data_IF_227357024107
#
_entry.id   IF_227357024107
#
_cell.length_a   1.000
_cell.length_b   1.000
_cell.length_c   1.000
_cell.angle_alpha   90.00
_cell.angle_beta   90.00
_cell.angle_gamma   90.00
#
_symmetry.space_group_name_H-M   'P 1'
#
loop_
_entity.id
_entity.type
_entity.pdbx_description
1 polymer ?
#
# COMPACT_ATOMS: atom_id res chain seq x y z
N UNK A 1 26.06 17.09 -19.07
CA UNK A 1 24.43 16.80 -18.57
C UNK A 1 23.99 16.13 -19.72
N UNK A 2 23.54 15.21 -19.71
CA UNK A 2 22.76 14.39 -20.92
C UNK A 2 21.51 14.79 -21.05
N UNK A 3 20.67 16.32 -21.48
CA UNK A 3 19.40 16.87 -21.04
C UNK A 3 18.56 15.72 -21.98
N UNK A 4 19.10 14.52 -23.12
CA UNK A 4 17.87 14.17 -23.65
C UNK A 4 17.69 12.90 -22.95
N UNK A 5 18.45 11.86 -22.65
CA UNK A 5 18.63 11.18 -21.40
C UNK A 5 17.84 11.66 -20.33
N UNK A 6 18.01 12.36 -19.61
CA UNK A 6 17.60 13.14 -18.46
C UNK A 6 15.94 13.04 -18.50
N UNK A 7 15.62 13.96 -19.92
CA UNK A 7 14.46 14.16 -20.23
C UNK A 7 13.50 12.73 -20.27
N UNK A 8 14.06 12.27 -21.44
CA UNK A 8 13.54 10.30 -21.66
C UNK A 8 13.58 9.83 -20.02
N UNK A 9 14.10 9.51 -19.10
CA UNK A 9 13.95 9.69 -17.72
C UNK A 9 13.12 9.90 -17.13
N UNK A 10 12.89 11.17 -17.33
CA UNK A 10 11.68 11.86 -16.63
C UNK A 10 10.20 11.38 -17.58
N UNK A 11 10.51 10.95 -18.48
CA UNK A 11 8.81 10.79 -19.42
C UNK A 11 8.84 9.03 -19.28
N UNK A 12 9.97 8.67 -18.89
CA UNK A 12 9.99 7.36 -18.88
C UNK A 12 9.16 6.81 -16.90
N UNK A 13 9.12 7.93 -15.93
CA UNK A 13 8.23 8.07 -15.25
C UNK A 13 6.84 8.39 -14.96
N UNK A 14 6.24 8.03 -15.91
CA UNK A 14 4.96 7.99 -16.41
C UNK A 14 4.16 6.34 -16.48
N UNK A 15 5.07 5.92 -17.18
CA UNK A 15 5.01 4.14 -17.54
C UNK A 15 5.37 3.16 -16.62
N UNK A 16 4.52 2.56 -15.76
CA UNK A 16 5.09 1.70 -15.18
C UNK A 16 4.96 1.72 -13.60
N UNK A 17 4.11 2.53 -12.98
CA UNK A 17 4.04 3.08 -11.72
C UNK A 17 2.51 2.93 -11.51
N UNK A 18 1.99 2.16 -10.51
CA UNK A 18 0.56 1.19 -10.01
C UNK A 18 -0.04 3.13 -9.57
N UNK A 19 -0.80 3.95 -9.65
CA UNK A 19 -1.31 4.81 -9.12
C UNK A 19 -2.78 4.54 -9.34
N UNK A 20 -3.43 3.58 -8.35
CA UNK A 20 -5.07 3.09 -8.30
C UNK A 20 -5.88 4.65 -8.37
N UNK A 21 -6.71 4.94 -9.19
CA UNK A 21 -7.87 5.55 -9.44
C UNK A 21 -9.19 5.33 -8.45
N UNK A 22 -10.48 5.52 -8.22
CA UNK A 22 -11.57 5.22 -7.40
C UNK A 22 -10.98 3.64 -8.66
N UNK A 23 -12.07 2.68 -8.00
CA UNK A 23 -12.48 1.41 -8.47
C UNK A 23 -11.54 0.29 -8.00
N UNK A 24 -12.42 -0.25 -8.37
CA UNK A 24 -11.65 -1.93 -7.97
C UNK A 24 -10.37 -2.59 -8.91
N UNK A 25 -9.70 -3.30 -8.05
CA UNK A 25 -8.61 -3.68 -8.56
C UNK A 25 -7.89 -4.95 -8.32
N UNK A 26 -8.10 -6.09 -8.78
CA UNK A 26 -6.89 -7.33 -8.46
C UNK A 26 -5.16 -7.18 -8.47
N UNK A 27 -4.97 -7.29 -7.61
CA UNK A 27 -3.57 -6.88 -7.53
C UNK A 27 -2.98 -8.19 -7.42
N UNK A 28 -1.38 -8.34 -7.83
CA UNK A 28 -0.55 -9.78 -7.44
C UNK A 28 1.06 -8.89 -7.65
N UNK A 29 0.73 -9.54 -5.99
CA UNK A 29 2.41 -9.12 -5.63
C UNK A 29 3.42 -10.12 -6.58
N UNK A 30 4.77 -9.16 -6.83
CA UNK A 30 5.51 -10.11 -7.52
C UNK A 30 6.80 -10.30 -6.85
N UNK A 31 7.02 -9.42 -5.86
CA UNK A 31 8.09 -9.55 -4.50
C UNK A 31 8.01 -8.93 -3.32
N UNK A 32 8.38 -9.01 -2.44
CA UNK A 32 8.35 -8.46 -0.72
C UNK A 32 8.45 -6.77 -1.05
N UNK A 33 7.65 -6.39 -0.35
CA UNK A 33 8.14 -4.87 -0.12
C UNK A 33 9.57 -4.36 0.22
N UNK A 34 10.34 -3.36 -0.40
CA UNK A 34 11.32 -2.71 -0.15
C UNK A 34 10.81 -1.48 0.72
N UNK A 35 11.63 -1.27 1.64
CA UNK A 35 11.43 0.26 2.69
C UNK A 35 12.41 1.28 1.49
N UNK A 36 11.51 2.20 1.31
CA UNK A 36 11.61 3.60 0.89
C UNK A 36 11.65 5.11 1.60
N UNK A 37 11.83 6.10 0.72
CA UNK A 37 11.40 7.70 1.59
C UNK A 37 11.15 8.12 0.16
N UNK A 38 9.93 8.76 0.77
CA UNK A 38 9.42 10.34 -0.29
C UNK A 38 9.82 11.43 0.12
N UNK A 39 11.06 12.40 -0.63
CA UNK A 39 11.63 13.29 -0.35
C UNK A 39 10.89 14.12 -0.72
N UNK A 40 10.72 15.63 -0.46
CA UNK A 40 10.35 16.71 -0.53
C UNK A 40 10.96 17.92 -0.24
N UNK A 41 11.73 18.91 -1.24
CA UNK A 41 12.56 19.74 -0.53
C UNK A 41 11.51 21.11 0.58
N UNK A 42 12.46 20.82 1.56
CA UNK A 42 11.58 21.67 2.29
C UNK A 42 10.26 20.71 3.17
N UNK A 43 10.65 19.73 3.24
CA UNK A 43 9.21 18.80 4.09
C UNK A 43 10.11 17.67 4.48
N UNK A 44 9.72 17.13 5.58
CA UNK A 44 9.85 15.92 6.42
C UNK A 44 9.86 14.58 5.60
N UNK A 45 10.98 13.95 5.49
CA UNK A 45 11.31 12.57 4.68
C UNK A 45 9.49 11.68 5.34
N UNK A 46 8.90 10.95 4.02
CA UNK A 46 7.86 10.29 4.02
C UNK A 46 7.86 9.11 4.07
N UNK A 47 8.00 8.06 5.10
CA UNK A 47 8.40 6.78 4.72
C UNK A 47 7.34 5.97 4.09
N UNK A 48 7.76 5.25 3.02
CA UNK A 48 7.02 4.91 2.09
C UNK A 48 7.74 3.36 2.07
N UNK A 49 7.07 2.22 1.56
CA UNK A 49 7.55 0.80 0.87
C UNK A 49 7.19 0.80 -0.93
N UNK A 50 8.21 0.37 -1.25
CA UNK A 50 8.15 -0.13 -3.02
C UNK A 50 7.95 -1.20 -3.12
N UNK A 51 7.12 -1.60 -4.19
CA UNK A 51 6.74 -3.03 -4.48
C UNK A 51 5.97 -3.05 -5.89
N UNK A 52 6.66 -4.36 -6.19
CA UNK A 52 6.30 -4.84 -8.05
C UNK A 52 5.11 -5.48 -7.89
N UNK A 53 3.90 -5.24 -8.95
CA UNK A 53 2.85 -5.69 -8.51
C UNK A 53 2.37 -5.93 -10.40
N UNK A 54 1.33 -6.74 -10.97
CA UNK A 54 0.43 -6.52 -11.73
C UNK A 54 -1.11 -6.15 -11.63
N UNK A 55 -1.74 -5.52 -12.38
CA UNK A 55 -2.94 -5.16 -12.23
C UNK A 55 -3.50 -5.44 -13.18
N UNK A 56 -4.68 -6.37 -12.74
CA UNK A 56 -5.48 -6.18 -13.82
C UNK A 56 -5.53 -8.50 -14.56
N UNK A 57 -5.86 -8.45 -15.82
CA UNK A 57 -6.06 -9.66 -16.32
C UNK A 57 -4.19 -9.52 -17.29
N UNK A 58 -4.02 -8.74 -17.63
CA UNK A 58 -2.83 -7.82 -18.40
C UNK A 58 -1.89 -8.45 -17.59
N UNK A 59 -0.67 -9.20 -17.79
CA UNK A 59 0.45 -9.60 -17.04
C UNK A 59 1.53 -7.96 -16.86
N UNK A 60 1.03 -6.84 -16.97
CA UNK A 60 1.47 -5.12 -17.10
C UNK A 60 2.49 -5.45 -15.72
N UNK A 61 3.70 -5.62 -15.57
CA UNK A 61 4.65 -5.17 -14.19
C UNK A 61 4.26 -3.68 -13.82
N UNK A 62 3.98 -3.08 -12.44
CA UNK A 62 3.94 -1.53 -12.40
C UNK A 62 4.76 -2.06 -10.55
N UNK A 63 5.14 -0.74 -10.52
CA UNK A 63 5.63 -0.49 -9.16
C UNK A 63 4.61 0.24 -8.43
N UNK A 64 4.37 -0.18 -7.32
CA UNK A 64 3.35 0.68 -6.72
C UNK A 64 4.06 0.89 -5.51
N UNK A 65 4.20 2.51 -4.83
CA UNK A 65 4.42 2.90 -4.05
C UNK A 65 3.24 3.11 -2.69
N UNK A 66 3.38 2.67 -1.49
CA UNK A 66 2.44 2.70 -0.28
C UNK A 66 3.44 3.56 0.62
N UNK A 67 2.53 4.38 1.21
CA UNK A 67 3.02 5.69 2.22
C UNK A 67 2.55 4.50 3.43
N UNK A 68 4.13 4.31 4.43
CA UNK A 68 3.64 3.73 5.72
C UNK A 68 2.37 4.38 6.50
N UNK A 69 1.54 3.86 6.98
CA UNK A 69 0.24 4.01 7.96
C UNK A 69 0.90 3.47 9.00
N UNK A 70 0.69 3.89 10.31
CA UNK A 70 1.00 3.79 11.49
C UNK A 70 -0.64 2.92 11.77
N UNK A 71 -1.48 2.78 11.05
CA UNK A 71 -2.59 2.15 11.56
C UNK A 71 -3.62 0.50 10.57
N UNK A 72 -4.12 -0.43 11.70
CA UNK A 72 -4.51 -1.66 10.73
C UNK A 72 -5.41 -1.31 9.55
N UNK A 73 -6.02 0.29 9.66
CA UNK A 73 -7.16 0.68 8.55
C UNK A 73 -6.35 1.24 7.33
N UNK A 74 -5.17 1.78 7.61
CA UNK A 74 -4.18 2.31 6.42
C UNK A 74 -3.95 0.93 5.62
N UNK A 75 -3.62 1.39 4.57
CA UNK A 75 -2.97 0.45 3.47
C UNK A 75 -2.29 -0.54 3.71
N UNK A 76 -1.21 0.50 4.09
CA UNK A 76 0.11 -0.25 4.54
C UNK A 76 -0.03 -1.24 5.72
N UNK A 77 -1.07 -1.17 6.91
CA UNK A 77 -1.60 -1.67 7.85
C UNK A 77 -2.31 -3.54 7.73
N UNK A 78 -3.39 -2.80 6.34
CA UNK A 78 -4.20 -3.62 5.63
C UNK A 78 -3.33 -4.66 5.13
N UNK A 79 -1.82 -4.60 4.32
CA UNK A 79 -1.05 -5.43 3.49
C UNK A 79 -0.36 -6.71 4.41
N UNK A 80 0.08 -5.43 5.75
CA UNK A 80 1.40 -6.23 6.49
C UNK A 80 0.83 -7.29 7.19
N UNK A 81 -0.46 -7.00 7.82
CA UNK A 81 -1.77 -8.16 8.16
C UNK A 81 -1.68 -9.47 7.27
N UNK A 82 -1.73 -9.03 5.80
CA UNK A 82 -1.86 -10.59 4.85
C UNK A 82 -0.51 -10.95 4.98
N UNK A 83 0.67 -10.01 5.49
CA UNK A 83 2.16 -10.91 5.14
C UNK A 83 2.56 -11.45 6.64
N UNK A 84 1.60 -10.60 7.24
CA UNK A 84 2.06 -11.01 8.74
C UNK A 84 1.40 -12.97 8.69
N UNK A 85 -0.38 -13.02 8.09
CA UNK A 85 -1.05 -14.52 8.77
C UNK A 85 -0.27 -15.31 7.53
N UNK A 86 0.22 -15.14 6.07
CA UNK A 86 0.65 -16.10 5.09
C UNK A 86 1.96 -16.11 5.44
N UNK A 87 3.30 -15.08 6.15
CA UNK A 87 4.04 -15.32 6.24
C UNK A 87 5.04 -14.30 5.02
N UNK A 88 4.42 -14.00 4.07
CA UNK A 88 5.08 -13.09 2.84
C UNK A 88 3.59 -12.34 2.28
N UNK A 89 3.95 -11.48 1.11
CA UNK A 89 3.46 -11.08 0.17
C UNK A 89 3.53 -11.48 -1.64
N UNK A 90 4.75 -11.92 -1.87
CA UNK A 90 5.19 -12.29 -2.33
C UNK A 90 4.44 -13.48 -3.59
N UNK A 91 3.49 -13.46 -4.45
CA UNK A 91 2.57 -14.24 -5.28
C UNK A 91 1.52 -14.43 -4.53
N UNK A 92 1.21 -13.52 -3.56
CA UNK A 92 -0.08 -13.44 -3.03
C UNK A 92 -0.81 -12.52 -4.24
N UNK A 93 -2.43 -12.30 -4.09
CA UNK A 93 -3.33 -11.85 -5.00
C UNK A 93 -4.24 -11.15 -3.97
N UNK A 94 -4.65 -9.96 -4.16
CA UNK A 94 -5.50 -8.84 -3.28
C UNK A 94 -6.84 -8.49 -4.15
N UNK A 95 -7.42 -8.24 -3.54
CA UNK A 95 -8.66 -7.11 -4.03
C UNK A 95 -8.46 -5.99 -3.39
N UNK A 96 -8.30 -4.67 -4.27
CA UNK A 96 -8.31 -3.49 -3.61
C UNK A 96 -9.56 -2.82 -4.28
N UNK A 97 -10.13 -2.60 -3.37
CA UNK A 97 -10.85 -1.32 -3.42
C UNK A 97 -10.40 0.47 -3.37
N UNK A 98 -10.57 1.32 -4.37
CA UNK A 98 -10.23 2.27 -3.76
C UNK A 98 -11.82 3.26 -4.00
N UNK A 99 -12.27 4.20 -2.93
CA UNK A 99 -12.80 4.93 -2.99
C UNK A 99 -12.75 6.61 -2.54
N UNK A 100 -13.24 7.28 -3.41
CA UNK A 100 -12.87 8.98 -2.81
C UNK A 100 -13.92 9.31 -2.04
N UNK A 101 -13.70 9.69 -1.10
CA UNK A 101 -14.42 10.68 -0.13
C UNK A 101 -14.35 12.00 -0.07
N UNK A 102 -15.43 13.01 -0.25
CA UNK A 102 -15.02 14.10 0.16
C UNK A 102 -15.51 15.09 1.74
N UNK A 103 -13.89 15.51 1.92
CA UNK A 103 -13.53 15.67 3.31
C UNK A 103 -12.69 17.00 3.74
N UNK A 104 -13.96 17.97 3.87
CA UNK A 104 -12.67 19.46 4.25
C UNK A 104 -12.68 19.89 2.57
N UNK A 105 -14.00 19.97 1.83
CA UNK A 105 -13.76 20.59 0.86
C UNK A 105 -13.13 19.60 -0.13
N UNK A 106 -11.91 18.65 0.00
CA UNK A 106 -10.62 18.01 -0.89
C UNK A 106 -11.27 16.25 -1.11
N UNK A 107 -11.21 16.30 -2.13
CA UNK A 107 -11.06 14.51 -2.77
C UNK A 107 -9.79 13.82 -1.86
N UNK A 108 -10.63 12.60 -1.32
CA UNK A 108 -9.16 12.43 -0.44
C UNK A 108 -9.99 10.48 -0.71
N UNK A 109 -8.85 9.43 -1.50
CA UNK A 109 -8.71 8.57 -1.36
C UNK A 109 -8.79 7.15 -0.24
N UNK A 110 -9.88 6.45 0.32
CA UNK A 110 -10.02 5.71 0.70
C UNK A 110 -9.49 3.93 0.34
N UNK A 111 -8.57 3.78 1.30
CA UNK A 111 -8.12 2.24 0.23
C UNK A 111 -8.95 0.97 1.15
N UNK A 112 -9.45 -0.14 0.38
CA UNK A 112 -10.02 -1.34 1.57
C UNK A 112 -9.22 -2.31 1.10
N UNK A 113 -8.65 -3.43 1.52
CA UNK A 113 -8.59 -4.57 0.51
C UNK A 113 -9.13 -5.94 1.25
N UNK A 114 -9.41 -6.68 0.69
CA UNK A 114 -10.78 -7.85 0.96
C UNK A 114 -10.31 -8.72 1.79
N UNK A 115 -9.28 -9.15 1.46
CA UNK A 115 -8.41 -10.27 2.26
C UNK A 115 -8.03 -9.62 3.60
N UNK A 116 -7.80 -8.56 3.92
CA UNK A 116 -7.57 -8.36 5.23
C UNK A 116 -8.51 -8.05 6.22
N UNK A 117 -9.68 -7.58 5.52
CA UNK A 117 -10.83 -7.44 6.56
C UNK A 117 -11.22 -9.01 7.73
N UNK A 118 -10.99 -9.82 7.01
CA UNK A 118 -11.46 -11.27 7.78
C UNK A 118 -9.90 -11.86 8.41
N UNK A 119 -8.73 -10.88 8.39
CA UNK A 119 -7.69 -11.31 8.95
C UNK A 119 -7.86 -11.02 10.14
N UNK A 120 -7.36 -9.21 10.04
CA UNK A 120 -7.70 -8.51 10.85
C UNK A 120 -8.65 -8.99 12.07
N UNK A 121 -9.65 -9.36 11.76
CA UNK A 121 -10.94 -9.81 12.46
C UNK A 121 -9.92 -10.76 13.40
N UNK A 122 -9.81 -11.57 12.65
CA UNK A 122 -9.32 -13.00 13.63
C UNK A 122 -8.28 -12.86 14.28
N UNK A 123 -6.95 -11.99 13.77
CA UNK A 123 -5.93 -11.60 14.76
C UNK A 123 -6.39 -10.45 15.81
N UNK A 124 -7.25 -9.53 15.77
CA UNK A 124 -7.85 -9.18 17.13
C UNK A 124 -8.35 -9.84 18.02
N UNK A 125 -9.16 -11.19 17.49
CA UNK A 125 -9.86 -12.08 18.63
C UNK A 125 -8.83 -13.51 19.12
N UNK A 126 -7.66 -12.99 18.69
CA UNK A 126 -6.70 -13.95 18.78
C UNK A 126 -5.76 -13.75 19.87
N UNK A 127 -5.88 -12.13 20.09
CA UNK A 127 -5.32 -11.35 20.69
C UNK A 127 -5.49 -11.58 21.99
N UNK A 128 -4.78 -12.04 23.27
CA UNK A 128 -5.05 -12.11 24.48
C UNK A 128 -4.86 -10.88 25.21
N UNK A 129 -6.43 -11.19 26.02
CA UNK A 129 -6.96 -10.04 26.23
C UNK A 129 -6.09 -9.21 27.77
N UNK A 130 -4.89 -8.25 27.41
CA UNK A 130 -4.16 -8.12 28.67
C UNK A 130 -5.27 -7.37 29.27
N UNK A 131 -5.15 -7.93 30.50
CA UNK A 131 -6.11 -7.65 31.96
C UNK A 131 -5.05 -6.24 31.93
N UNK A 132 -5.66 -5.10 32.10
CA UNK A 132 -5.24 -3.97 32.69
C UNK A 132 -5.10 -4.10 34.45
N UNK A 133 -4.35 -4.55 34.83
CA UNK A 133 -4.23 -4.51 36.27
C UNK A 133 -4.56 -3.01 36.72
N UNK A 134 -5.59 -2.32 37.16
CA UNK A 134 -5.87 -1.42 38.03
C UNK A 134 -4.65 -1.70 39.09
N UNK A 135 -3.50 -0.72 38.61
CA UNK A 135 -2.93 -0.48 40.11
C UNK A 135 -3.03 0.79 40.71
N UNK A 136 -3.97 1.04 41.21
CA UNK A 136 -4.30 2.09 42.81
C UNK A 136 -3.64 3.45 42.25
#
# INVERSE_FOLDING_TARGET
MDYEKEFNELNQTGEGFFKPKQGIYKVKFLEEPEECVFKKEGEDDVPQVKVKVTVGKEAEESLWYITKGSTNKSLYGQLMAIGNFYGNLTDRNITLMVNTIRKDGKDQNTYTVQEAIEIIAKLDKDKPVTDTEEVK
#
